data_IF_466648019864
#
_entry.id   IF_466648019864
#
_cell.length_a   1.000
_cell.length_b   1.000
_cell.length_c   1.000
_cell.angle_alpha   90.00
_cell.angle_beta   90.00
_cell.angle_gamma   90.00
#
_symmetry.space_group_name_H-M   'P 1'
#
loop_
_entity.id
_entity.type
_entity.pdbx_description
1 polymer ?
#
# COMPACT_ATOMS: atom_id res chain seq x y z
N UNK A 1 -5.55 13.15 4.99
CA UNK A 1 -5.33 12.12 5.83
C UNK A 1 -3.97 11.42 5.12
N UNK A 2 -3.12 11.26 5.58
CA UNK A 2 -2.12 10.61 5.58
C UNK A 2 -0.55 10.69 6.32
N UNK A 3 0.42 10.18 5.87
CA UNK A 3 1.58 10.37 7.01
C UNK A 3 2.04 11.33 6.50
N UNK A 4 2.85 12.30 6.99
CA UNK A 4 3.91 13.48 7.04
C UNK A 4 5.00 12.51 6.03
N UNK A 5 5.77 13.40 5.99
CA UNK A 5 7.54 12.89 5.16
C UNK A 5 8.56 12.80 6.17
N UNK A 6 8.31 13.06 7.76
CA UNK A 6 8.68 12.54 8.58
C UNK A 6 8.49 10.94 8.83
N UNK A 7 7.18 10.70 8.55
CA UNK A 7 6.64 9.19 9.36
C UNK A 7 7.11 8.17 7.82
N UNK A 8 7.24 8.88 6.67
CA UNK A 8 7.23 8.17 5.61
C UNK A 8 8.93 7.56 5.67
N UNK A 9 9.91 8.88 5.93
CA UNK A 9 11.19 8.19 6.32
C UNK A 9 11.65 7.48 7.09
N UNK A 10 10.56 7.64 8.19
CA UNK A 10 10.83 6.99 9.25
C UNK A 10 10.64 5.33 8.92
N UNK A 11 9.14 5.29 8.23
CA UNK A 11 8.82 3.54 8.15
C UNK A 11 10.05 2.81 6.88
N UNK A 12 10.53 4.11 5.85
CA UNK A 12 11.61 3.69 4.87
C UNK A 12 12.83 2.81 6.01
N UNK A 13 13.17 4.00 7.33
CA UNK A 13 14.50 3.19 7.83
C UNK A 13 14.43 2.02 8.21
N UNK A 14 13.07 1.70 8.73
CA UNK A 14 12.96 0.32 9.04
C UNK A 14 12.70 -0.70 8.27
N UNK A 15 12.78 -0.29 6.61
CA UNK A 15 12.67 -1.35 5.00
C UNK A 15 11.23 -1.16 4.87
N UNK A 16 10.42 -0.68 5.12
CA UNK A 16 9.02 0.15 4.71
C UNK A 16 9.20 0.57 3.30
N UNK A 17 8.91 -0.22 2.16
CA UNK A 17 9.15 0.27 0.63
C UNK A 17 7.50 0.63 0.09
N UNK A 18 7.52 1.77 0.62
CA UNK A 18 6.29 2.90 -0.30
C UNK A 18 6.04 2.35 -1.66
N UNK A 19 4.73 2.08 -2.00
CA UNK A 19 3.78 1.95 -2.90
C UNK A 19 2.90 2.41 -3.69
N UNK A 20 2.72 3.04 -4.73
CA UNK A 20 1.20 3.37 -5.06
C UNK A 20 0.30 2.42 -5.63
N UNK A 21 -0.84 2.86 -5.89
CA UNK A 21 -2.16 1.55 -6.43
C UNK A 21 -2.90 2.25 -7.25
N UNK A 22 -2.05 2.57 -8.74
CA UNK A 22 -2.41 3.11 -9.39
C UNK A 22 -2.46 4.63 -9.81
N UNK A 23 -3.06 5.28 -10.55
CA UNK A 23 -3.24 6.69 -10.59
C UNK A 23 -4.10 7.75 -10.17
N UNK A 24 -5.38 6.93 -9.30
CA UNK A 24 -6.07 7.20 -8.45
C UNK A 24 -5.42 7.18 -7.15
N UNK A 25 -6.34 8.09 -6.37
CA UNK A 25 -6.09 8.02 -4.52
C UNK A 25 -7.46 7.27 -4.60
N UNK A 26 -6.86 6.21 -3.56
CA UNK A 26 -8.27 5.20 -3.10
C UNK A 26 -8.45 6.09 -1.67
N UNK A 27 -9.34 5.81 -0.84
CA UNK A 27 -10.08 6.14 0.07
C UNK A 27 -9.17 4.78 0.99
N UNK A 28 -9.15 5.20 2.28
CA UNK A 28 -8.82 4.60 3.26
C UNK A 28 -9.29 3.10 3.57
N UNK A 29 -10.46 3.17 3.18
CA UNK A 29 -11.29 1.60 3.69
C UNK A 29 -10.80 1.16 2.68
N UNK A 30 -10.62 1.37 1.00
CA UNK A 30 -10.53 1.15 0.14
C UNK A 30 -9.11 0.47 -0.42
N UNK A 31 -7.96 0.94 0.14
CA UNK A 31 -6.56 0.99 -0.50
C UNK A 31 -6.38 -0.26 0.41
N UNK A 32 -6.25 -0.98 1.43
CA UNK A 32 -5.98 -2.13 2.42
C UNK A 32 -6.82 -2.84 1.29
N UNK A 33 -7.87 -3.34 1.15
CA UNK A 33 -8.92 -3.95 0.03
C UNK A 33 -7.81 -4.41 -1.27
N UNK A 34 -7.62 -3.42 -1.86
CA UNK A 34 -6.85 -3.92 -3.29
C UNK A 34 -5.49 -3.80 -3.29
N UNK A 35 -4.79 -3.40 -1.89
CA UNK A 35 -3.32 -3.99 -2.32
C UNK A 35 -3.37 -5.34 -1.39
N UNK A 36 -4.27 -6.22 -0.89
CA UNK A 36 -4.45 -7.63 -0.25
C UNK A 36 -4.79 -8.27 -1.20
N UNK A 37 -5.89 -7.48 -2.22
CA UNK A 37 -5.51 -8.80 -3.50
C UNK A 37 -5.13 -8.62 -4.49
N UNK A 38 -4.45 -7.70 -4.87
CA UNK A 38 -3.00 -7.92 -5.92
C UNK A 38 -1.93 -8.75 -5.17
N UNK A 39 -1.51 -8.49 -4.12
CA UNK A 39 -1.28 -9.41 -3.22
C UNK A 39 -1.37 -10.82 -3.48
N UNK A 40 -2.64 -11.32 -2.91
CA UNK A 40 -3.22 -12.31 -3.39
C UNK A 40 -3.08 -13.14 -4.68
N UNK A 41 -3.71 -12.28 -5.63
CA UNK A 41 -3.64 -12.48 -6.90
C UNK A 41 -2.10 -12.68 -7.62
N UNK A 42 -1.62 -11.95 -7.23
CA UNK A 42 -0.09 -11.81 -7.88
C UNK A 42 0.75 -13.51 -7.08
N UNK A 43 0.39 -13.89 -6.09
CA UNK A 43 0.39 -15.25 -5.32
C UNK A 43 0.05 -16.45 -5.75
N UNK A 44 -1.02 -16.23 -6.70
CA UNK A 44 -2.02 -17.57 -6.80
C UNK A 44 -3.08 -17.74 -5.89
N UNK A 45 -3.19 -17.06 -4.89
CA UNK A 45 -4.24 -17.35 -4.00
C UNK A 45 -5.70 -16.82 -4.17
N UNK A 46 -5.76 -16.25 -5.59
CA UNK A 46 -7.21 -15.95 -5.47
C UNK A 46 -7.81 -16.80 -6.88
N UNK A 47 -7.42 -18.29 -7.23
CA UNK A 47 -7.76 -18.47 -8.24
C UNK A 47 -9.06 -19.24 -8.15
#
# INVERSE_FOLDING_TARGET
>A
GGFTEQEVDQARRYGAIPITLGPRILRAETAGLVAASAILYELGDLE
#
